data_IF_025576513805
#
_entry.id   IF_025576513805
#
_cell.length_a   1.000
_cell.length_b   1.000
_cell.length_c   1.000
_cell.angle_alpha   90.00
_cell.angle_beta   90.00
_cell.angle_gamma   90.00
#
_symmetry.space_group_name_H-M   'P 1'
#
loop_
_entity.id
_entity.type
_entity.pdbx_description
1 polymer ?
2 non-polymer ?
3 water ?
#
# COMPACT_ATOMS: atom_id res chain seq x y z
N UNK A 28 7.57 -3.81 -17.89
CA UNK A 28 7.83 -2.91 -16.75
C UNK A 28 6.91 -1.69 -16.72
N UNK A 29 6.50 -1.28 -15.51
CA UNK A 29 5.71 -0.06 -15.29
C UNK A 29 6.61 0.98 -14.61
N UNK A 30 6.53 2.25 -15.02
CA UNK A 30 7.36 3.30 -14.43
C UNK A 30 6.88 3.69 -13.05
N UNK A 31 7.83 3.83 -12.12
CA UNK A 31 7.58 4.22 -10.74
C UNK A 31 8.12 5.65 -10.55
N UNK A 32 7.40 6.57 -9.88
CA UNK A 32 6.09 6.39 -9.24
C UNK A 32 4.99 6.15 -10.24
N UNK A 33 4.08 5.24 -9.89
CA UNK A 33 2.99 4.82 -10.75
C UNK A 33 1.66 5.19 -10.15
N UNK A 34 0.75 5.70 -10.97
CA UNK A 34 -0.61 5.99 -10.53
C UNK A 34 -1.58 4.99 -11.14
N UNK A 35 -2.31 4.29 -10.28
CA UNK A 35 -3.36 3.37 -10.68
C UNK A 35 -4.70 4.04 -10.39
N UNK A 36 -5.42 4.52 -11.41
CA UNK A 36 -6.76 5.08 -11.14
C UNK A 36 -7.66 3.95 -10.62
N UNK A 37 -8.55 4.29 -9.69
CA UNK A 37 -9.53 3.38 -9.11
C UNK A 37 -10.89 3.97 -9.47
N UNK A 38 -11.43 3.64 -10.66
CA UNK A 38 -12.63 4.34 -11.16
C UNK A 38 -13.84 4.19 -10.27
N UNK A 39 -14.41 5.32 -9.88
CA UNK A 39 -15.54 5.28 -8.97
C UNK A 39 -15.17 5.00 -7.53
N UNK A 40 -13.87 5.03 -7.21
CA UNK A 40 -13.38 4.82 -5.87
C UNK A 40 -13.32 3.37 -5.46
N UNK A 41 -12.99 3.15 -4.21
CA UNK A 41 -12.96 1.78 -3.71
C UNK A 41 -14.29 1.39 -3.12
N UNK A 42 -14.46 0.08 -2.98
CA UNK A 42 -15.69 -0.50 -2.48
C UNK A 42 -15.30 -1.82 -1.84
N UNK A 43 -16.05 -2.29 -0.84
CA UNK A 43 -15.76 -3.62 -0.31
C UNK A 43 -15.84 -4.63 -1.45
N UNK A 44 -14.96 -5.64 -1.38
CA UNK A 44 -14.78 -6.75 -2.32
C UNK A 44 -13.81 -6.41 -3.43
N UNK A 45 -13.30 -5.17 -3.48
CA UNK A 45 -12.29 -4.78 -4.46
C UNK A 45 -10.94 -5.30 -3.95
N UNK A 46 -10.26 -6.05 -4.79
CA UNK A 46 -8.95 -6.63 -4.50
C UNK A 46 -7.90 -6.03 -5.43
N UNK A 47 -6.90 -5.36 -4.84
CA UNK A 47 -5.81 -4.77 -5.60
C UNK A 47 -4.61 -5.72 -5.49
N UNK A 48 -3.98 -6.03 -6.62
CA UNK A 48 -2.79 -6.89 -6.63
C UNK A 48 -1.64 -6.15 -7.27
N UNK A 49 -0.51 -6.10 -6.55
CA UNK A 49 0.71 -5.47 -7.04
C UNK A 49 1.82 -6.49 -7.06
N UNK A 50 2.50 -6.59 -8.19
CA UNK A 50 3.63 -7.50 -8.35
C UNK A 50 4.85 -6.64 -8.66
N UNK A 51 5.96 -6.91 -7.99
CA UNK A 51 7.18 -6.19 -8.27
C UNK A 51 8.35 -6.91 -7.65
N UNK A 52 9.53 -6.31 -7.73
CA UNK A 52 10.74 -6.83 -7.12
C UNK A 52 11.40 -5.70 -6.35
N UNK A 53 11.79 -5.96 -5.11
CA UNK A 53 12.46 -4.94 -4.32
C UNK A 53 13.86 -4.73 -4.88
N UNK A 54 14.27 -3.47 -5.03
CA UNK A 54 15.61 -3.17 -5.51
C UNK A 54 16.66 -3.64 -4.49
N UNK A 55 17.90 -3.91 -4.94
CA UNK A 55 18.91 -4.42 -3.99
C UNK A 55 19.26 -3.54 -2.80
N UNK A 56 19.31 -2.24 -2.98
CA UNK A 56 19.72 -1.47 -1.80
C UNK A 56 18.55 -0.72 -1.19
N UNK A 57 17.34 -1.31 -1.25
CA UNK A 57 16.13 -0.63 -0.83
C UNK A 57 16.11 0.02 0.54
N UNK A 58 15.51 1.21 0.56
CA UNK A 58 15.29 1.98 1.78
C UNK A 58 13.82 2.10 2.11
N UNK A 59 12.96 2.31 1.09
CA UNK A 59 11.55 2.58 1.37
C UNK A 59 10.69 2.21 0.20
N UNK A 60 9.42 1.87 0.51
CA UNK A 60 8.35 1.63 -0.46
C UNK A 60 7.13 2.36 0.06
N UNK A 61 6.26 2.86 -0.82
CA UNK A 61 4.99 3.42 -0.36
C UNK A 61 3.87 3.12 -1.31
N UNK A 62 2.73 2.72 -0.70
CA UNK A 62 1.44 2.67 -1.39
C UNK A 62 0.60 3.79 -0.78
N UNK A 63 -0.04 4.61 -1.62
CA UNK A 63 -0.86 5.72 -1.15
C UNK A 63 -2.23 5.66 -1.82
N UNK A 64 -3.26 5.29 -1.04
CA UNK A 64 -4.66 5.34 -1.54
C UNK A 64 -5.12 6.78 -1.27
N UNK A 65 -5.39 7.52 -2.34
CA UNK A 65 -5.64 8.92 -2.21
C UNK A 65 -7.09 9.34 -2.44
N UNK A 66 -7.50 10.34 -1.65
CA UNK A 66 -8.80 11.04 -1.77
C UNK A 66 -8.41 12.53 -2.03
N UNK A 67 -8.24 12.89 -3.30
CA UNK A 67 -7.70 14.20 -3.62
C UNK A 67 -6.29 14.31 -3.03
N UNK A 68 -6.02 15.41 -2.31
CA UNK A 68 -4.73 15.60 -1.64
C UNK A 68 -4.59 14.75 -0.36
N UNK A 69 -5.69 14.21 0.14
CA UNK A 69 -5.60 13.41 1.33
C UNK A 69 -5.14 11.99 0.99
N UNK A 70 -4.46 11.37 1.96
CA UNK A 70 -4.03 10.00 1.81
C UNK A 70 -4.87 9.16 2.79
N UNK A 71 -5.86 8.44 2.26
CA UNK A 71 -6.72 7.61 3.11
C UNK A 71 -5.91 6.49 3.79
N UNK A 72 -4.98 5.86 3.06
CA UNK A 72 -4.19 4.76 3.60
C UNK A 72 -2.85 4.79 2.93
N UNK A 73 -1.83 5.07 3.76
CA UNK A 73 -0.42 5.07 3.40
C UNK A 73 0.19 3.81 4.03
N UNK A 74 0.80 2.97 3.19
CA UNK A 74 1.42 1.70 3.59
C UNK A 74 2.88 1.82 3.21
N UNK A 75 3.77 1.86 4.23
CA UNK A 75 5.13 2.29 4.03
C UNK A 75 6.17 1.42 4.70
N UNK A 76 6.62 0.36 3.98
CA UNK A 76 7.79 -0.40 4.43
C UNK A 76 9.05 0.49 4.45
N UNK A 77 9.73 0.48 5.61
CA UNK A 77 11.00 1.17 5.85
C UNK A 77 12.03 0.10 6.18
N UNK A 78 13.09 0.03 5.37
CA UNK A 78 14.11 -1.00 5.51
C UNK A 78 15.19 -0.68 6.51
N UNK A 79 15.33 0.60 6.89
CA UNK A 79 16.37 0.99 7.83
C UNK A 79 15.95 2.23 8.60
N UNK A 80 15.05 2.03 9.55
CA UNK A 80 14.64 3.10 10.46
C UNK A 80 15.36 2.81 11.77
N UNK A 81 16.49 3.49 12.01
CA UNK A 81 17.33 3.25 13.19
C UNK A 81 17.73 1.75 13.28
N UNK A 82 18.11 1.18 12.14
CA UNK A 82 18.59 -0.20 11.98
C UNK A 82 17.51 -1.25 12.20
N UNK A 83 16.24 -0.83 12.02
CA UNK A 83 15.09 -1.71 12.12
C UNK A 83 14.29 -1.67 10.84
N UNK A 84 13.62 -2.79 10.53
CA UNK A 84 12.73 -2.87 9.38
C UNK A 84 11.32 -2.82 9.95
N UNK A 85 10.51 -1.87 9.47
CA UNK A 85 9.18 -1.68 10.02
C UNK A 85 8.25 -1.25 8.91
N UNK A 86 6.98 -1.62 9.02
CA UNK A 86 5.96 -1.10 8.12
C UNK A 86 5.17 -0.04 8.87
N UNK A 87 5.15 1.19 8.34
CA UNK A 87 4.41 2.28 8.96
C UNK A 87 3.15 2.53 8.13
N UNK A 88 1.99 2.56 8.79
CA UNK A 88 0.73 2.89 8.11
C UNK A 88 0.13 4.14 8.74
N UNK A 89 -0.50 4.98 7.92
CA UNK A 89 -1.06 6.22 8.43
C UNK A 89 -2.01 6.82 7.40
N UNK A 90 -2.62 7.94 7.79
CA UNK A 90 -3.55 8.73 6.98
C UNK A 90 -3.07 10.18 7.03
N UNK A 91 -3.17 10.88 5.87
CA UNK A 91 -2.79 12.28 5.78
C UNK A 91 -4.06 13.08 5.46
N UNK A 92 -4.41 14.04 6.34
CA UNK A 92 -5.60 14.88 6.18
C UNK A 92 -5.17 16.32 6.22
N UNK A 93 -5.57 17.11 5.20
CA UNK A 93 -5.20 18.51 5.14
C UNK A 93 -3.69 18.72 5.34
N UNK A 94 -2.89 17.83 4.73
CA UNK A 94 -1.42 17.84 4.79
C UNK A 94 -0.83 17.42 6.16
N UNK A 95 -1.65 16.89 7.07
CA UNK A 95 -1.14 16.46 8.37
C UNK A 95 -1.23 14.96 8.52
N UNK A 96 -0.11 14.33 8.87
CA UNK A 96 -0.11 12.91 9.18
C UNK A 96 -0.75 12.68 10.55
N UNK A 97 -1.49 11.58 10.68
CA UNK A 97 -2.15 11.23 11.93
C UNK A 97 -1.32 10.28 12.78
N UNK A 98 -2.02 9.45 13.54
CA UNK A 98 -1.40 8.46 14.41
C UNK A 98 -0.86 7.31 13.56
N UNK A 99 0.42 6.98 13.72
CA UNK A 99 0.98 5.84 12.99
C UNK A 99 0.55 4.52 13.59
N UNK A 100 0.33 3.53 12.72
CA UNK A 100 0.12 2.13 13.09
C UNK A 100 1.33 1.37 12.58
N UNK A 101 2.09 0.75 13.49
CA UNK A 101 3.36 0.12 13.13
C UNK A 101 3.30 -1.36 13.21
N UNK A 102 3.92 -2.04 12.23
CA UNK A 102 3.96 -3.49 12.14
C UNK A 102 5.41 -3.94 11.97
N UNK A 103 5.90 -4.77 12.92
CA UNK A 103 7.27 -5.29 12.87
C UNK A 103 7.39 -6.53 11.99
N UNK A 104 6.26 -7.21 11.66
CA UNK A 104 6.33 -8.32 10.70
C UNK A 104 6.68 -7.64 9.37
N UNK A 105 7.77 -8.10 8.72
CA UNK A 105 8.32 -7.40 7.58
C UNK A 105 8.66 -8.41 6.49
N UNK A 106 7.70 -8.64 5.57
CA UNK A 106 7.85 -9.72 4.60
C UNK A 106 8.60 -9.38 3.33
N UNK A 107 9.06 -8.14 3.18
CA UNK A 107 9.81 -7.71 2.00
C UNK A 107 11.28 -8.00 2.21
N UNK A 108 11.98 -8.25 1.10
CA UNK A 108 13.41 -8.55 1.15
C UNK A 108 14.09 -7.90 -0.01
N UNK A 109 15.18 -7.18 0.27
CA UNK A 109 15.92 -6.53 -0.79
C UNK A 109 16.29 -7.52 -1.90
N UNK A 110 16.07 -7.12 -3.14
CA UNK A 110 16.41 -7.91 -4.31
C UNK A 110 15.40 -8.98 -4.67
N UNK A 111 14.31 -9.17 -3.89
CA UNK A 111 13.41 -10.30 -4.14
C UNK A 111 12.02 -9.88 -4.63
N UNK A 112 11.42 -10.76 -5.45
CA UNK A 112 10.06 -10.51 -5.94
C UNK A 112 9.02 -10.66 -4.84
N UNK A 113 7.97 -9.83 -4.94
CA UNK A 113 6.89 -9.85 -3.98
C UNK A 113 5.55 -9.69 -4.69
N UNK A 114 4.52 -10.05 -3.93
CA UNK A 114 3.13 -9.79 -4.29
C UNK A 114 2.47 -9.11 -3.10
N UNK A 115 1.81 -7.96 -3.33
CA UNK A 115 0.99 -7.33 -2.30
C UNK A 115 -0.46 -7.45 -2.76
N UNK A 116 -1.33 -7.94 -1.88
CA UNK A 116 -2.77 -7.95 -2.15
C UNK A 116 -3.41 -7.06 -1.10
N UNK A 117 -4.22 -6.10 -1.55
CA UNK A 117 -4.99 -5.24 -0.65
C UNK A 117 -6.46 -5.51 -0.93
N UNK A 118 -7.15 -6.10 0.05
CA UNK A 118 -8.56 -6.38 -0.08
C UNK A 118 -9.31 -5.31 0.70
N UNK A 119 -10.26 -4.62 0.04
CA UNK A 119 -11.08 -3.65 0.73
C UNK A 119 -12.22 -4.42 1.40
N UNK A 120 -12.28 -4.35 2.71
CA UNK A 120 -13.37 -4.93 3.47
C UNK A 120 -14.23 -3.77 3.98
N UNK A 121 -15.44 -4.05 4.48
CA UNK A 121 -16.31 -2.95 4.89
C UNK A 121 -15.70 -2.00 5.89
N UNK A 122 -14.90 -2.52 6.84
CA UNK A 122 -14.37 -1.67 7.90
C UNK A 122 -12.86 -1.48 7.91
N UNK A 123 -12.13 -2.14 7.00
CA UNK A 123 -10.67 -2.07 6.96
C UNK A 123 -10.16 -2.39 5.59
N UNK A 124 -8.93 -1.96 5.31
CA UNK A 124 -8.14 -2.50 4.22
C UNK A 124 -7.42 -3.74 4.86
N UNK A 125 -7.41 -4.87 4.16
CA UNK A 125 -6.74 -6.08 4.64
C UNK A 125 -5.59 -6.37 3.68
N UNK A 126 -4.35 -6.43 4.19
CA UNK A 126 -3.18 -6.60 3.36
C UNK A 126 -2.52 -7.95 3.58
N UNK A 127 -2.20 -8.63 2.49
CA UNK A 127 -1.41 -9.85 2.49
C UNK A 127 -0.21 -9.65 1.58
N UNK A 128 0.93 -10.20 2.00
CA UNK A 128 2.14 -10.16 1.18
C UNK A 128 2.59 -11.60 0.93
N UNK A 129 2.86 -11.94 -0.33
CA UNK A 129 3.30 -13.29 -0.69
C UNK A 129 2.35 -14.35 -0.10
N UNK A 130 1.04 -14.06 -0.20
CA UNK A 130 -0.05 -14.94 0.24
C UNK A 130 -0.22 -15.07 1.75
N UNK A 131 0.55 -14.36 2.57
CA UNK A 131 0.40 -14.42 4.01
C UNK A 131 -0.20 -13.11 4.53
N UNK A 132 -1.27 -13.23 5.32
CA UNK A 132 -1.88 -12.04 5.93
C UNK A 132 -0.81 -11.24 6.68
N UNK A 133 -0.80 -9.91 6.47
CA UNK A 133 0.14 -9.04 7.13
C UNK A 133 -0.53 -8.12 8.15
N UNK A 134 -1.53 -7.33 7.73
CA UNK A 134 -2.14 -6.39 8.65
C UNK A 134 -3.48 -5.94 8.12
N UNK A 135 -4.23 -5.27 9.01
CA UNK A 135 -5.47 -4.61 8.64
C UNK A 135 -5.38 -3.16 9.09
N UNK A 136 -6.04 -2.26 8.34
CA UNK A 136 -6.04 -0.84 8.63
C UNK A 136 -7.46 -0.34 8.59
N UNK A 137 -7.98 0.02 9.77
CA UNK A 137 -9.36 0.48 9.90
C UNK A 137 -9.58 1.74 9.09
N UNK A 138 -10.74 1.85 8.43
CA UNK A 138 -11.03 3.04 7.61
C UNK A 138 -11.18 4.29 8.46
N UNK A 139 -10.27 5.26 8.26
CA UNK A 139 -10.37 6.58 8.88
C UNK A 139 -11.09 7.52 7.93
N UNK A 140 -10.77 7.44 6.62
CA UNK A 140 -11.46 8.15 5.55
C UNK A 140 -12.62 7.24 5.16
N UNK A 141 -13.85 7.71 5.42
CA UNK A 141 -15.01 6.84 5.30
C UNK A 141 -15.77 6.99 4.00
N UNK A 142 -15.43 7.99 3.19
CA UNK A 142 -16.03 8.19 1.87
C UNK A 142 -15.24 7.33 0.87
N UNK A 143 -15.46 6.00 0.94
CA UNK A 143 -14.68 5.05 0.15
C UNK A 143 -14.75 5.33 -1.35
N UNK A 144 -15.91 5.73 -1.85
CA UNK A 144 -16.01 5.96 -3.29
C UNK A 144 -15.30 7.24 -3.71
N UNK A 145 -14.71 8.02 -2.77
CA UNK A 145 -13.91 9.18 -3.14
C UNK A 145 -12.41 8.86 -3.14
N UNK A 146 -12.03 7.61 -2.77
CA UNK A 146 -10.61 7.17 -2.74
C UNK A 146 -10.39 6.63 -4.14
N UNK A 147 -9.97 7.52 -5.05
CA UNK A 147 -10.00 7.31 -6.50
C UNK A 147 -8.69 7.02 -7.18
N UNK A 148 -7.59 6.95 -6.42
CA UNK A 148 -6.28 6.70 -7.04
C UNK A 148 -5.44 5.94 -6.04
N UNK A 149 -4.54 5.11 -6.57
CA UNK A 149 -3.51 4.46 -5.79
C UNK A 149 -2.13 4.82 -6.37
N UNK A 150 -1.30 5.47 -5.56
CA UNK A 150 0.07 5.74 -5.96
C UNK A 150 0.99 4.66 -5.44
N UNK A 151 1.95 4.25 -6.26
CA UNK A 151 2.94 3.21 -5.90
C UNK A 151 4.31 3.84 -6.13
N UNK A 152 5.13 3.94 -5.07
CA UNK A 152 6.42 4.59 -5.20
C UNK A 152 7.49 3.89 -4.36
N UNK A 153 8.72 4.30 -4.58
CA UNK A 153 9.82 3.74 -3.83
C UNK A 153 10.70 2.78 -4.57
N UNK A 154 11.41 2.00 -3.78
CA UNK A 154 12.57 1.24 -4.23
C UNK A 154 12.23 -0.14 -4.75
N UNK A 155 11.45 -0.14 -5.83
CA UNK A 155 10.98 -1.34 -6.49
C UNK A 155 11.06 -1.23 -7.99
N UNK A 156 11.08 -2.41 -8.64
CA UNK A 156 10.80 -2.56 -10.05
C UNK A 156 9.35 -3.03 -10.04
N UNK A 157 8.46 -2.31 -10.70
CA UNK A 157 7.03 -2.63 -10.71
C UNK A 157 6.68 -3.42 -11.96
N UNK A 158 6.07 -4.59 -11.73
CA UNK A 158 5.71 -5.53 -12.78
C UNK A 158 4.25 -5.38 -13.21
N UNK A 159 3.33 -5.29 -12.22
CA UNK A 159 1.91 -5.24 -12.50
C UNK A 159 1.18 -4.55 -11.36
N UNK A 160 0.07 -3.88 -11.66
CA UNK A 160 -0.78 -3.26 -10.66
C UNK A 160 -2.17 -3.28 -11.24
N UNK A 161 -3.09 -4.00 -10.60
CA UNK A 161 -4.44 -4.15 -11.14
C UNK A 161 -5.43 -4.42 -10.03
N UNK A 162 -6.70 -4.49 -10.41
CA UNK A 162 -7.75 -4.77 -9.46
C UNK A 162 -8.79 -5.66 -10.07
N UNK A 163 -9.54 -6.30 -9.19
CA UNK A 163 -10.67 -7.14 -9.56
C UNK A 163 -11.65 -7.21 -8.40
N UNK A 164 -12.87 -7.71 -8.65
CA UNK A 164 -13.86 -7.92 -7.58
C UNK A 164 -13.88 -9.37 -7.18
N UNK A 165 -13.89 -9.64 -5.89
CA UNK A 165 -13.98 -11.02 -5.39
C UNK A 165 -15.41 -11.24 -4.87
X LIG B 1 8.44 14.18 10.12
X LIG B 1 7.30 14.28 9.58
X LIG B 1 6.93 15.61 9.58
X LIG B 1 7.43 13.91 8.32
X LIG B 1 6.31 13.46 10.25
X LIG B 1 5.13 14.04 10.77
X LIG B 1 4.17 13.28 11.42
X LIG B 1 4.33 11.90 11.53
X LIG B 1 3.09 10.96 12.28
X LIG B 1 5.49 11.30 11.02
X LIG B 1 6.49 12.06 10.39
X LIG B 1 7.58 11.41 9.92
X LIG B 1 8.75 11.29 10.59
X LIG B 1 9.52 10.53 9.81
X LIG B 1 10.94 10.15 10.19
X LIG B 1 8.89 10.18 8.67
X LIG B 1 7.70 10.76 8.76
X LIG B 1 6.59 10.65 7.75
X LIG B 1 7.06 10.44 6.32
X LIG B 1 7.76 11.63 5.92
X LIG B 1 5.80 9.52 8.18
X LIG B 1 4.60 9.43 7.39
X LIG B 1 3.78 8.29 8.00
X LIG B 1 3.35 8.59 9.34
X LIG B 1 4.96 9.13 5.95
X LIG B 1 5.65 7.88 5.87
X LIG B 1 5.84 10.27 5.44
X LIG B 1 6.20 10.07 4.03
X LIG B 1 6.90 9.09 3.41
X LIG B 1 5.80 10.99 3.14
X LIG B 1 6.26 10.58 1.96
X LIG B 1 6.93 9.41 2.10
X LIG B 1 7.50 8.74 1.06
X LIG B 1 7.77 9.43 -0.14
X LIG B 1 8.31 8.76 -1.23
X LIG B 1 8.61 9.44 -2.37
X LIG B 1 8.55 7.41 -1.18
X LIG B 1 9.24 6.76 -2.57
X LIG B 1 8.27 6.69 -0.01
X LIG B 1 8.49 5.36 0.07
X LIG B 1 7.74 7.35 1.10
X LIG B 1 4.95 15.12 10.68
X LIG B 1 3.25 13.75 11.78
X LIG B 1 5.62 10.23 11.12
X LIG B 1 11.51 9.92 9.28
X LIG B 1 10.93 9.28 10.84
X LIG B 1 11.41 10.99 10.71
X LIG B 1 5.99 11.56 7.78
X LIG B 1 7.71 9.57 6.25
X LIG B 1 8.57 11.37 5.40
X LIG B 1 4.04 10.37 7.45
X LIG B 1 2.90 8.10 7.38
X LIG B 1 4.38 7.38 8.04
X LIG B 1 3.25 9.57 9.47
X LIG B 1 4.05 9.08 5.35
X LIG B 1 5.32 7.35 5.10
X LIG B 1 5.27 11.19 5.50
X LIG B 1 7.34 8.22 3.88
X LIG B 1 7.60 10.50 -0.22
X LIG B 1 7.51 6.77 1.99
#
# INVERSE_FOLDING_TARGET
MGSSHHHHHHSSGETVRFQGHMGAPAGPLIVPYNLPLPGGVVPRMLITILGTVKPNANRIALDFQRGNDVAFHFNPRFNENNRRVIVCNTKLDNNWGREERQSVFPFESGKPFKIQVLVEPDHFKVAVNDAHLLQYNHRVKKLNEISKLGISGDIDLTSASYTMI
D9J FBM CBL FBN FBO CBE CBF CBG CBH CLB CBI CBD NBC NBB CBA CBK NAZ CAG CAD CAC OAY OAE CAF CAH OAI CAA OAJ CAB NAK CAL NAO NAN CAM CAP CAQ CAR FAV CAS CLA CAT FAX CAU HBF HBG HBI HBL HBM HBK HAD HAC HAY HAF HAH HAI HBN HAA HAJ HAB HAL HAQ HAU
#
